data_IF_933009183250
#
_entry.id   IF_933009183250
#
_cell.length_a   1.000
_cell.length_b   1.000
_cell.length_c   1.000
_cell.angle_alpha   90.00
_cell.angle_beta   90.00
_cell.angle_gamma   90.00
#
_symmetry.space_group_name_H-M   'P 1'
#
loop_
_entity.id
_entity.type
_entity.pdbx_description
1 polymer ?
#
# COMPACT_ATOMS: atom_id res chain seq x y z
N UNK A 1 30.06 18.19 13.24
CA UNK A 1 31.14 18.64 14.05
C UNK A 1 32.28 17.69 14.55
N UNK A 2 32.04 16.92 15.45
CA UNK A 2 32.83 15.74 16.05
C UNK A 2 33.91 15.05 15.26
N UNK A 3 33.11 14.67 14.36
CA UNK A 3 33.67 13.98 12.98
C UNK A 3 34.55 14.44 12.22
N UNK A 4 34.29 16.02 11.94
CA UNK A 4 35.04 17.16 11.34
C UNK A 4 36.64 17.55 12.26
N UNK A 5 36.18 17.25 13.58
CA UNK A 5 37.35 17.31 14.49
C UNK A 5 38.15 16.01 14.24
N UNK A 6 37.52 14.69 14.19
CA UNK A 6 38.25 13.72 13.73
C UNK A 6 39.17 13.71 12.36
N UNK A 7 38.52 14.19 11.79
CA UNK A 7 39.35 14.13 10.09
C UNK A 7 40.50 15.55 10.43
N UNK A 8 40.30 16.58 11.05
CA UNK A 8 40.95 17.45 11.33
C UNK A 8 42.63 16.66 12.22
N UNK A 9 42.09 16.15 13.12
CA UNK A 9 43.03 15.53 13.55
C UNK A 9 43.72 14.21 12.89
N UNK A 10 43.16 13.67 12.33
CA UNK A 10 43.88 12.61 11.70
C UNK A 10 45.01 13.28 10.25
N UNK A 11 44.52 14.63 9.49
CA UNK A 11 45.17 15.03 8.42
C UNK A 11 46.77 15.81 9.11
N UNK A 12 46.30 16.04 10.42
CA UNK A 12 47.76 16.88 11.04
C UNK A 12 48.61 15.52 11.85
N UNK A 13 47.68 14.07 12.11
CA UNK A 13 48.79 13.08 12.38
C UNK A 13 49.37 12.42 10.95
N UNK A 14 48.67 12.59 9.90
CA UNK A 14 49.35 12.55 8.48
C UNK A 14 50.49 13.45 8.43
N UNK A 15 50.06 14.59 8.43
CA UNK A 15 50.99 15.60 7.86
C UNK A 15 52.69 15.53 8.72
N UNK A 16 52.52 15.39 10.33
CA UNK A 16 53.52 15.02 11.16
C UNK A 16 54.45 13.63 10.70
N UNK A 17 53.30 12.56 10.01
CA UNK A 17 54.39 11.54 10.06
C UNK A 17 55.15 11.38 8.49
N UNK A 18 54.44 12.39 8.03
CA UNK A 18 55.37 12.43 6.69
C UNK A 18 56.87 13.65 7.24
N UNK A 19 56.31 13.96 7.81
CA UNK A 19 57.67 15.08 8.60
C UNK A 19 58.83 14.56 9.08
N UNK A 20 58.36 13.28 9.77
CA UNK A 20 59.01 12.21 10.71
C UNK A 20 60.41 10.86 9.38
N UNK A 21 59.01 10.52 8.73
CA UNK A 21 59.84 10.24 7.73
C UNK A 21 60.52 10.83 6.50
N UNK A 22 62.01 11.11 6.11
CA UNK A 22 62.35 11.56 4.93
C UNK A 22 62.96 10.85 3.89
N UNK A 23 61.10 10.88 3.24
CA UNK A 23 61.15 10.12 2.12
C UNK A 23 59.99 11.23 1.63
N UNK A 24 60.52 11.66 0.44
CA UNK A 24 60.38 12.71 -0.51
C UNK A 24 59.48 12.05 -1.47
N UNK A 25 57.80 11.99 -0.93
CA UNK A 25 56.71 11.34 -1.95
C UNK A 25 56.83 12.99 -2.90
N UNK A 26 56.68 13.10 -3.84
CA UNK A 26 56.12 14.19 -4.50
C UNK A 26 54.77 14.14 -4.72
N UNK A 27 53.71 14.44 -3.71
CA UNK A 27 52.42 15.07 -3.65
C UNK A 27 52.60 16.30 -4.38
N UNK A 28 52.05 16.48 -5.19
CA UNK A 28 52.39 17.93 -6.34
C UNK A 28 51.22 18.96 -5.06
N UNK A 29 51.90 19.42 -5.26
CA UNK A 29 51.18 20.85 -4.48
C UNK A 29 49.28 21.30 -5.12
N UNK A 30 49.43 20.65 -5.79
CA UNK A 30 48.12 20.92 -6.83
C UNK A 30 47.23 20.17 -6.32
N UNK A 31 47.25 18.91 -5.49
CA UNK A 31 46.41 18.06 -4.82
C UNK A 31 45.84 18.32 -3.29
N UNK A 32 46.79 18.59 -2.17
CA UNK A 32 46.52 19.57 -1.11
C UNK A 32 45.77 20.65 -1.38
N UNK A 33 46.37 21.27 -1.98
CA UNK A 33 45.71 22.82 -2.10
C UNK A 33 44.04 22.69 -2.56
N UNK A 34 43.56 21.33 -3.50
CA UNK A 34 42.45 21.29 -4.05
C UNK A 34 41.27 20.67 -2.64
N UNK A 35 42.25 19.91 -1.95
CA UNK A 35 41.18 19.10 -0.79
C UNK A 35 41.57 20.53 0.29
N UNK A 36 42.06 21.45 0.14
CA UNK A 36 41.89 22.14 1.47
C UNK A 36 41.11 23.44 0.92
N UNK A 37 40.87 23.65 -0.22
CA UNK A 37 40.02 24.56 -0.85
C UNK A 37 38.22 23.66 -0.87
N UNK A 38 38.17 22.55 -1.17
CA UNK A 38 37.05 21.95 -1.16
C UNK A 38 36.38 21.87 0.82
N UNK A 39 37.28 21.66 1.61
CA UNK A 39 37.01 22.03 2.93
C UNK A 39 36.80 23.14 3.45
N UNK A 40 37.08 24.04 2.69
CA UNK A 40 36.99 25.55 3.05
C UNK A 40 35.48 26.02 2.22
N UNK A 41 35.17 25.84 1.45
CA UNK A 41 33.94 25.50 0.66
C UNK A 41 32.77 24.82 1.25
N UNK A 42 33.16 23.68 1.67
CA UNK A 42 32.12 23.02 2.52
C UNK A 42 31.62 23.65 4.23
N UNK A 43 32.77 24.07 4.52
CA UNK A 43 32.55 24.62 5.51
C UNK A 43 32.06 26.23 5.78
N UNK A 44 32.58 26.71 4.85
CA UNK A 44 31.54 28.03 4.06
C UNK A 44 29.74 27.47 4.41
N UNK A 45 29.83 26.70 3.60
CA UNK A 45 28.01 26.25 3.18
C UNK A 45 27.98 25.66 4.42
N UNK A 46 28.53 24.96 5.40
CA UNK A 46 28.05 24.66 6.82
C UNK A 46 27.76 26.00 7.40
N UNK A 47 28.23 27.12 7.01
CA UNK A 47 28.10 28.57 8.08
C UNK A 47 26.79 29.26 8.45
N UNK A 48 26.92 28.81 6.34
CA UNK A 48 25.56 29.45 5.72
C UNK A 48 24.47 28.92 6.05
N UNK A 49 24.17 27.28 6.19
CA UNK A 49 23.21 26.52 6.65
C UNK A 49 22.79 26.76 8.05
N UNK A 50 23.91 26.97 9.26
CA UNK A 50 23.74 26.96 10.36
C UNK A 50 23.34 28.86 10.68
N UNK A 51 23.57 29.58 9.69
CA UNK A 51 22.81 31.05 9.85
C UNK A 51 21.55 30.80 9.71
N UNK A 52 21.23 30.12 8.36
CA UNK A 52 19.77 30.13 7.70
C UNK A 52 19.26 29.13 9.27
N UNK A 53 19.49 28.34 9.49
CA UNK A 53 18.64 27.61 10.64
C UNK A 53 18.59 28.29 12.14
N UNK A 54 19.31 29.54 12.38
CA UNK A 54 19.67 30.16 13.73
C UNK A 54 18.16 31.65 13.36
N UNK A 55 18.78 32.12 12.23
CA UNK A 55 17.03 32.82 11.44
C UNK A 55 15.87 32.27 11.83
N UNK A 56 15.45 31.16 11.47
CA UNK A 56 14.76 30.11 11.50
C UNK A 56 14.09 30.09 12.85
N UNK A 57 14.85 29.22 13.68
CA UNK A 57 14.81 29.31 14.90
C UNK A 57 14.19 30.85 15.62
N UNK A 58 14.90 32.04 15.75
CA UNK A 58 14.19 32.70 16.15
C UNK A 58 13.18 33.13 15.47
N UNK A 59 12.49 33.22 14.34
CA UNK A 59 11.31 33.30 13.81
C UNK A 59 10.01 32.42 14.46
N UNK A 60 10.33 31.27 14.84
CA UNK A 60 9.88 30.11 15.41
C UNK A 60 9.52 30.24 16.86
N UNK A 61 10.57 30.78 17.59
CA UNK A 61 10.30 31.56 19.07
C UNK A 61 10.03 32.79 19.07
N UNK A 62 10.13 33.47 18.21
CA UNK A 62 8.86 34.58 18.30
C UNK A 62 7.36 34.77 17.96
N UNK A 63 7.30 33.63 17.43
CA UNK A 63 5.90 32.82 17.03
C UNK A 63 5.24 32.34 18.13
N UNK A 64 6.18 31.46 19.09
CA UNK A 64 5.43 31.06 20.09
C UNK A 64 5.50 31.98 21.46
N UNK A 65 6.06 32.77 21.10
CA UNK A 65 6.16 34.03 22.50
C UNK A 65 4.55 34.98 22.23
N UNK A 66 4.58 35.57 20.83
CA UNK A 66 3.35 35.70 20.80
C UNK A 66 2.09 34.92 21.05
N UNK A 67 1.97 33.70 20.59
CA UNK A 67 1.30 32.57 21.07
C UNK A 67 0.54 32.45 22.88
N UNK A 68 1.97 32.89 23.63
CA UNK A 68 2.29 32.53 24.92
C UNK A 68 1.67 33.97 25.17
N UNK A 69 1.50 35.18 24.44
CA UNK A 69 1.32 36.70 25.10
C UNK A 69 -0.27 36.87 24.70
N UNK A 70 -1.05 36.31 24.05
CA UNK A 70 -1.97 36.30 23.60
C UNK A 70 -3.44 35.49 24.36
N UNK A 71 -2.61 34.49 24.84
CA UNK A 71 -3.41 33.68 26.24
C UNK A 71 -3.55 34.88 27.62
N UNK A 72 -3.03 36.01 27.68
CA UNK A 72 -3.36 36.71 28.84
C UNK A 72 -3.99 37.98 28.83
N UNK A 73 -4.88 38.17 27.98
CA UNK A 73 -6.30 39.27 28.10
C UNK A 73 -7.53 38.87 29.15
N UNK A 74 -7.66 39.49 30.42
CA UNK A 74 -9.10 39.08 30.98
C UNK A 74 -10.22 39.44 30.42
N UNK A 75 -10.78 38.84 29.99
CA UNK A 75 -12.37 39.26 29.34
C UNK A 75 -13.40 38.97 30.70
N UNK A 76 -14.16 39.82 30.95
CA UNK A 76 -15.01 40.00 32.00
C UNK A 76 -16.04 39.39 31.71
N UNK A 77 -16.88 38.93 32.48
CA UNK A 77 -18.01 37.39 32.28
C UNK A 77 -19.15 38.44 31.17
N UNK A 78 -19.44 37.62 30.61
CA UNK A 78 -20.76 37.63 29.30
C UNK A 78 -21.21 36.15 29.68
N UNK A 79 -22.79 35.80 30.17
CA UNK A 79 -23.46 34.90 30.58
C UNK A 79 -23.89 34.83 28.99
N UNK A 80 -23.08 33.67 28.27
CA UNK A 80 -24.08 32.90 27.15
C UNK A 80 -23.81 31.09 27.33
N UNK A 81 -25.13 30.65 27.86
CA UNK A 81 -25.35 29.39 27.64
C UNK A 81 -24.17 28.61 26.03
N UNK A 82 -23.36 27.90 26.14
CA UNK A 82 -23.30 27.21 24.86
C UNK A 82 -22.59 25.40 25.90
N UNK A 83 -22.82 24.55 24.76
CA UNK A 83 -22.92 23.42 25.04
C UNK A 83 -21.32 23.06 24.83
N UNK A 84 -20.82 22.63 26.14
CA UNK A 84 -19.90 21.78 25.74
C UNK A 84 -19.94 20.22 25.30
N UNK A 85 -19.78 20.40 23.81
CA UNK A 85 -19.49 19.16 23.21
C UNK A 85 -18.15 18.82 23.26
N UNK A 86 -17.53 17.89 24.62
CA UNK A 86 -16.22 16.77 24.60
C UNK A 86 -16.33 16.31 23.22
N UNK A 87 -15.33 16.81 22.57
CA UNK A 87 -15.25 15.74 21.25
C UNK A 87 -14.16 14.29 21.85
N UNK A 88 -15.20 13.32 22.14
CA UNK A 88 -15.03 12.13 22.50
C UNK A 88 -14.86 11.40 20.98
N UNK A 89 -13.90 11.07 20.45
CA UNK A 89 -13.72 10.29 19.56
C UNK A 89 -14.05 8.87 19.60
N UNK A 90 -15.28 8.99 19.31
CA UNK A 90 -16.35 7.60 19.59
C UNK A 90 -16.05 6.78 18.21
N UNK A 91 -14.90 5.42 18.40
CA UNK A 91 -14.73 4.68 17.75
C UNK A 91 -15.86 4.14 16.48
N UNK A 92 -15.49 4.27 15.52
CA UNK A 92 -16.79 3.92 14.11
C UNK A 92 -17.89 2.91 14.75
N UNK A 93 -19.45 3.43 14.96
CA UNK A 93 -20.11 2.32 15.26
C UNK A 93 -20.29 1.49 13.49
N UNK A 94 -19.78 0.52 13.54
CA UNK A 94 -19.82 -0.31 12.23
C UNK A 94 -18.68 -1.50 12.44
N UNK A 95 -19.26 -2.32 12.10
CA UNK A 95 -18.29 -3.59 11.71
C UNK A 95 -17.58 -3.86 10.46
N UNK A 96 -16.91 -4.43 10.21
CA UNK A 96 -16.23 -4.63 8.57
C UNK A 96 -15.72 -6.22 8.74
N UNK A 97 -16.45 -6.81 8.06
CA UNK A 97 -15.77 -8.51 7.34
C UNK A 97 -15.04 -8.12 6.35
N UNK A 98 -13.13 -8.51 6.21
CA UNK A 98 -13.11 -8.16 5.38
C UNK A 98 -12.41 -9.17 4.86
N UNK A 99 -12.00 -9.72 3.34
CA UNK A 99 -11.60 -11.01 2.69
C UNK A 99 -10.54 -10.61 1.85
N UNK A 100 -9.19 -10.81 2.13
CA UNK A 100 -8.31 -11.15 1.11
C UNK A 100 -8.18 -12.73 0.08
N UNK A 101 -8.62 -13.02 0.08
CA UNK A 101 -8.64 -14.65 0.13
C UNK A 101 -7.40 -15.61 -0.02
N UNK A 102 -6.20 -15.15 1.28
CA UNK A 102 -5.24 -15.74 1.40
C UNK A 102 -5.50 -16.54 2.35
N UNK A 103 -6.28 -16.76 3.10
CA UNK A 103 -7.02 -17.58 3.83
C UNK A 103 -7.51 -18.92 3.64
N UNK A 104 -6.64 -20.23 4.04
CA UNK A 104 -7.07 -21.47 3.16
C UNK A 104 -9.09 -21.68 2.81
N UNK A 105 -9.70 -20.87 4.30
CA UNK A 105 -11.21 -21.10 4.25
C UNK A 105 -12.54 -19.95 3.13
N UNK A 106 -11.26 -19.21 2.81
CA UNK A 106 -11.94 -18.02 1.54
C UNK A 106 -12.88 -17.20 2.25
N UNK A 107 -12.44 -17.11 3.37
CA UNK A 107 -13.43 -16.23 4.90
C UNK A 107 -14.91 -17.25 4.42
N UNK A 108 -15.13 -17.78 4.15
CA UNK A 108 -16.30 -18.89 4.91
C UNK A 108 -17.14 -18.11 3.16
N UNK A 109 -17.09 -18.20 1.89
CA UNK A 109 -17.10 -18.12 0.72
C UNK A 109 -17.35 -19.44 0.13
N UNK A 110 -18.88 -19.61 -0.39
CA UNK A 110 -18.63 -20.89 -1.07
C UNK A 110 -19.08 -20.82 -2.38
N UNK A 111 -18.40 -21.76 -3.45
CA UNK A 111 -18.80 -22.02 -5.02
C UNK A 111 -20.06 -22.31 -4.74
N UNK A 112 -21.24 -22.05 -5.81
CA UNK A 112 -22.51 -22.81 -6.11
C UNK A 112 -22.45 -23.12 -7.04
N UNK A 113 -21.43 -23.34 -8.20
CA UNK A 113 -21.75 -24.19 -9.43
C UNK A 113 -20.76 -25.51 -9.09
N UNK A 114 -21.56 -27.21 -9.37
CA UNK A 114 -21.83 -28.13 -9.14
C UNK A 114 -20.48 -28.81 -10.24
N UNK A 115 -19.73 -28.21 -11.33
CA UNK A 115 -18.96 -28.43 -11.79
C UNK A 115 -17.47 -27.81 -12.27
N UNK A 116 -16.63 -27.70 -12.60
CA UNK A 116 -15.35 -26.98 -12.59
C UNK A 116 -15.52 -25.96 -13.29
N UNK A 117 -16.10 -25.95 -14.43
CA UNK A 117 -16.20 -24.61 -15.28
C UNK A 117 -17.34 -23.69 -15.03
N UNK A 118 -18.31 -24.29 -13.64
CA UNK A 118 -19.60 -23.09 -12.79
C UNK A 118 -18.67 -22.48 -11.61
N UNK A 119 -17.80 -22.70 -11.56
CA UNK A 119 -17.12 -22.21 -9.89
C UNK A 119 -15.58 -21.23 -10.55
N UNK A 120 -15.52 -20.35 -9.49
CA UNK A 120 -14.45 -19.58 -9.18
C UNK A 120 -13.43 -20.02 -8.62
N UNK A 121 -12.32 -19.98 -9.29
CA UNK A 121 -11.06 -20.86 -8.71
C UNK A 121 -9.97 -19.61 -7.70
N UNK A 122 -9.55 -20.17 -6.91
CA UNK A 122 -8.69 -19.17 -6.27
C UNK A 122 -7.22 -19.91 -6.55
N UNK A 123 -6.35 -18.77 -6.56
CA UNK A 123 -5.25 -18.97 -7.20
C UNK A 123 -4.30 -17.81 -6.80
N UNK A 124 -2.96 -17.47 -7.18
CA UNK A 124 -2.41 -16.47 -7.07
C UNK A 124 -1.26 -15.89 -8.66
N UNK A 125 -1.79 -16.72 -9.46
CA UNK A 125 -1.55 -15.84 -10.89
C UNK A 125 -2.17 -16.86 -11.89
N UNK A 126 -3.03 -16.35 -12.66
CA UNK A 126 -3.50 -16.66 -13.58
C UNK A 126 -2.34 -17.08 -14.95
N UNK A 127 -1.88 -18.28 -14.71
CA UNK A 127 -0.63 -18.60 -15.91
C UNK A 127 -1.49 -18.99 -17.38
N UNK A 128 -2.39 -18.91 -17.27
CA UNK A 128 -3.46 -19.35 -18.40
C UNK A 128 -3.47 -18.17 -19.72
N UNK A 129 -2.21 -18.29 -20.41
CA UNK A 129 -2.52 -17.29 -21.58
C UNK A 129 -2.57 -15.99 -21.69
N UNK A 130 -1.77 -14.97 -21.16
CA UNK A 130 -2.00 -13.08 -21.67
C UNK A 130 -3.10 -13.09 -21.09
N UNK A 131 -3.98 -13.20 -20.11
CA UNK A 131 -5.04 -12.70 -19.71
C UNK A 131 -5.60 -13.09 -18.17
N UNK A 132 -5.77 -12.50 -17.28
CA UNK A 132 -5.85 -11.89 -16.20
C UNK A 132 -4.76 -11.16 -15.49
N UNK A 133 -5.10 -10.76 -13.81
CA UNK A 133 -3.81 -10.36 -13.26
C UNK A 133 -2.91 -11.05 -13.08
N UNK A 134 -1.91 -10.34 -13.33
CA UNK A 134 0.06 -11.05 -12.78
C UNK A 134 0.11 -11.44 -11.46
N UNK A 135 -0.71 -10.56 -10.79
CA UNK A 135 -0.43 -10.84 -9.29
C UNK A 135 -1.83 -10.65 -8.40
N UNK A 136 -2.08 -10.73 -7.30
CA UNK A 136 -2.74 -10.70 -6.06
C UNK A 136 -2.81 -9.18 -5.69
N UNK A 137 -3.95 -8.34 -5.67
CA UNK A 137 -4.30 -7.30 -5.27
C UNK A 137 -3.51 -6.64 -3.85
N UNK A 138 -4.45 -7.92 -3.14
CA UNK A 138 -3.67 -7.46 -1.21
C UNK A 138 -2.09 -7.20 -1.04
N UNK A 139 -0.91 -7.82 -2.35
CA UNK A 139 0.33 -8.21 -1.54
C UNK A 139 0.74 -7.76 -3.11
N UNK A 140 0.13 -7.38 -4.20
CA UNK A 140 0.89 -7.20 -5.55
C UNK A 140 1.84 -7.65 -6.50
N UNK A 141 1.81 -9.04 -5.56
CA UNK A 141 2.88 -10.00 -6.27
C UNK A 141 2.10 -11.63 -6.01
N UNK A 142 2.87 -12.41 -6.56
CA UNK A 142 2.40 -13.72 -6.78
C UNK A 142 2.35 -14.79 -5.70
N UNK A 143 2.23 -14.12 -4.39
CA UNK A 143 2.27 -14.92 -3.37
C UNK A 143 0.70 -15.07 -2.96
N UNK A 144 -0.05 -14.10 -2.74
CA UNK A 144 -1.67 -13.82 -2.45
C UNK A 144 -2.58 -14.34 -3.24
N UNK A 145 -3.66 -14.33 -2.72
CA UNK A 145 -4.68 -15.36 -3.77
C UNK A 145 -5.75 -14.61 -3.77
N UNK A 146 -6.44 -14.69 -4.93
CA UNK A 146 -7.43 -13.75 -5.61
C UNK A 146 -8.31 -14.78 -6.60
N UNK A 147 -9.86 -14.37 -6.31
CA UNK A 147 -11.03 -15.78 -6.70
C UNK A 147 -11.29 -15.02 -8.41
N UNK A 148 -11.48 -16.20 -9.11
CA UNK A 148 -11.09 -15.69 -10.58
C UNK A 148 -11.84 -16.72 -11.93
N UNK A 149 -12.22 -16.58 -12.70
CA UNK A 149 -12.70 -17.53 -14.11
C UNK A 149 -12.09 -17.23 -14.55
N UNK A 150 -11.20 -18.22 -15.33
CA UNK A 150 -10.92 -18.07 -16.89
C UNK A 150 -11.06 -18.56 -17.71
N UNK A 151 -11.50 -18.07 -19.18
CA UNK A 151 -12.52 -18.54 -19.97
C UNK A 151 -12.10 -19.82 -20.99
N UNK A 152 -10.95 -20.14 -21.07
CA UNK A 152 -10.14 -21.76 -21.48
C UNK A 152 -10.42 -22.32 -20.64
N UNK A 153 -10.63 -22.50 -19.28
CA UNK A 153 -11.18 -23.42 -17.92
C UNK A 153 -12.08 -23.67 -18.11
N UNK A 154 -13.44 -22.62 -18.44
CA UNK A 154 -14.43 -22.69 -18.63
C UNK A 154 -15.10 -23.71 -19.94
N UNK A 155 -14.20 -24.12 -21.22
CA UNK A 155 -14.64 -24.29 -22.34
C UNK A 155 -14.89 -25.98 -22.27
N UNK A 156 -16.34 -26.17 -22.81
CA UNK A 156 -16.68 -27.59 -22.66
C UNK A 156 -17.28 -27.66 -24.54
N UNK A 157 -17.71 -28.66 -24.96
CA UNK A 157 -18.45 -28.96 -26.36
C UNK A 157 -19.35 -28.49 -26.36
N UNK A 158 -20.62 -27.74 -24.89
CA UNK A 158 -21.65 -26.62 -25.53
C UNK A 158 -21.06 -25.64 -25.75
N UNK A 159 -22.09 -24.74 -26.53
CA UNK A 159 -21.91 -23.63 -27.32
C UNK A 159 -23.11 -22.69 -26.02
N UNK A 160 -22.77 -22.21 -24.59
CA UNK A 160 -23.32 -21.46 -24.51
C UNK A 160 -22.65 -20.78 -23.14
N UNK A 161 -23.40 -19.80 -22.59
CA UNK A 161 -23.00 -19.20 -21.50
C UNK A 161 -22.59 -19.78 -20.34
N UNK A 162 -21.88 -19.65 -19.82
CA UNK A 162 -21.08 -20.52 -18.36
C UNK A 162 -21.36 -19.24 -17.57
N UNK A 163 -21.51 -20.00 -16.26
CA UNK A 163 -21.64 -19.31 -15.13
C UNK A 163 -21.00 -19.04 -13.80
N UNK A 164 -20.13 -18.63 -13.24
CA UNK A 164 -19.62 -18.96 -11.53
C UNK A 164 -20.75 -17.84 -10.37
N UNK A 165 -20.42 -18.96 -9.99
CA UNK A 165 -21.28 -17.83 -8.31
C UNK A 165 -20.28 -18.25 -7.39
N UNK A 166 -19.81 -17.05 -6.58
CA UNK A 166 -19.42 -17.29 -5.37
C UNK A 166 -19.96 -16.15 -4.44
N UNK A 167 -20.51 -16.93 -3.49
CA UNK A 167 -21.79 -16.59 -2.61
C UNK A 167 -21.25 -16.72 -1.17
N UNK A 168 -21.06 -15.48 -0.07
CA UNK A 168 -20.80 -15.27 1.32
C UNK A 168 -21.52 -15.69 2.15
N UNK A 169 -21.15 -16.11 3.51
CA UNK A 169 -21.72 -15.97 4.25
C UNK A 169 -22.84 -15.16 4.67
N UNK A 170 -24.22 -15.72 5.75
CA UNK A 170 -25.14 -14.36 5.60
C UNK A 170 -25.09 -12.88 6.62
N UNK A 171 -25.36 -12.25 6.12
CA UNK A 171 -25.39 -10.72 7.01
C UNK A 171 -26.36 -10.70 7.37
N UNK A 172 -26.59 -10.40 8.88
CA UNK A 172 -27.48 -9.85 9.64
C UNK A 172 -28.25 -8.91 8.92
N UNK A 173 -29.60 -8.02 9.26
CA UNK A 173 -30.11 -6.78 8.96
C UNK A 173 -29.72 -5.68 9.82
N UNK A 174 -29.13 -4.55 8.60
CA UNK A 174 -29.02 -3.04 9.40
C UNK A 174 -29.74 -2.36 8.07
N UNK A 175 -29.49 -1.00 9.37
CA UNK A 175 -29.93 0.44 8.56
C UNK A 175 -29.17 0.68 7.01
N UNK A 176 -28.23 0.08 6.67
CA UNK A 176 -27.82 -0.56 5.31
C UNK A 176 -26.66 -0.73 5.42
N UNK A 177 -25.45 -0.99 4.16
CA UNK A 177 -24.76 -1.72 4.40
C UNK A 177 -23.76 -1.30 3.11
N UNK A 178 -22.65 -1.18 3.00
CA UNK A 178 -21.33 -0.60 1.88
C UNK A 178 -20.71 -1.87 1.55
N UNK A 179 -20.32 -2.25 0.67
CA UNK A 179 -19.70 -3.09 0.10
C UNK A 179 -18.56 -2.69 -1.12
N UNK A 180 -17.27 -2.70 -0.52
CA UNK A 180 -16.51 -2.73 -1.85
C UNK A 180 -15.49 -3.43 -2.07
N UNK A 181 -14.89 -4.15 -3.29
CA UNK A 181 -14.10 -4.88 -3.70
C UNK A 181 -13.39 -4.34 -4.92
N UNK A 182 -12.32 -4.95 -4.96
CA UNK A 182 -11.21 -4.79 -5.74
C UNK A 182 -11.56 -5.60 -7.29
N UNK A 183 -11.72 -5.75 -8.35
CA UNK A 183 -11.99 -6.64 -9.49
C UNK A 183 -11.01 -6.58 -10.37
N UNK A 184 -10.38 -7.06 -11.67
CA UNK A 184 -10.01 -7.20 -12.50
C UNK A 184 -11.12 -7.93 -13.93
N UNK A 185 -11.33 -7.28 -15.09
CA UNK A 185 -11.74 -7.65 -16.17
C UNK A 185 -11.30 -7.57 -17.48
N UNK A 186 -10.42 -9.07 -17.84
CA UNK A 186 -9.25 -8.65 -18.88
C UNK A 186 -9.48 -9.64 -20.36
N UNK A 187 -9.99 -9.58 -21.54
CA UNK A 187 -10.27 -10.25 -22.17
C UNK A 187 -11.29 -10.32 -22.71
N UNK A 188 -11.18 -10.47 -24.13
CA UNK A 188 -12.88 -9.67 -25.27
C UNK A 188 -14.00 -11.20 -24.71
N UNK A 189 -13.39 -11.99 -24.77
CA UNK A 189 -14.23 -13.54 -24.69
C UNK A 189 -15.16 -13.26 -23.22
N UNK A 190 -14.98 -12.87 -22.27
CA UNK A 190 -15.59 -12.33 -20.49
C UNK A 190 -16.88 -12.26 -20.92
N UNK A 191 -17.93 -11.89 -20.12
CA UNK A 191 -19.30 -11.18 -20.69
C UNK A 191 -19.29 -10.51 -19.12
N UNK A 192 -20.07 -10.87 -18.26
CA UNK A 192 -20.36 -10.13 -17.49
C UNK A 192 -19.56 -10.20 -15.93
N UNK A 193 -19.30 -8.99 -15.06
CA UNK A 193 -19.54 -9.34 -13.45
C UNK A 193 -20.66 -8.76 -13.15
N UNK A 194 -21.15 -9.58 -12.29
CA UNK A 194 -22.32 -9.16 -11.84
C UNK A 194 -22.20 -9.27 -10.04
N UNK A 195 -22.90 -8.26 -9.15
CA UNK A 195 -23.20 -8.47 -7.89
C UNK A 195 -24.79 -8.59 -7.40
N UNK A 196 -24.85 -9.48 -6.66
CA UNK A 196 -26.31 -9.31 -5.93
C UNK A 196 -26.28 -9.64 -4.59
N UNK A 197 -27.77 -8.98 -4.25
CA UNK A 197 -28.02 -9.00 -2.58
C UNK A 197 -29.13 -10.25 -2.29
N UNK A 198 -28.88 -11.62 -2.63
CA UNK A 198 -29.35 -12.40 -2.41
C UNK A 198 -30.39 -12.54 -0.88
N UNK A 199 -31.70 -11.97 -0.84
CA UNK A 199 -32.76 -11.95 -0.14
C UNK A 199 -33.78 -13.52 -0.19
N UNK A 200 -34.05 -13.99 1.08
CA UNK A 200 -34.57 -15.63 0.87
C UNK A 200 -34.76 -16.37 0.05
N UNK A 201 -33.31 -16.29 -0.35
CA UNK A 201 -32.72 -17.46 -1.73
C UNK A 201 -33.37 -16.79 -3.13
N UNK A 202 -34.01 -15.95 -3.27
CA UNK A 202 -33.66 -15.39 -4.73
C UNK A 202 -32.64 -13.85 -4.65
N UNK A 203 -32.04 -14.08 -5.88
CA UNK A 203 -30.80 -13.43 -6.29
C UNK A 203 -31.53 -11.71 -6.94
N UNK A 204 -32.83 -11.92 -7.53
CA UNK A 204 -33.19 -10.59 -7.83
C UNK A 204 -32.44 -9.87 -9.02
N UNK A 205 -32.55 -8.33 -8.79
CA UNK A 205 -31.81 -7.83 -9.73
C UNK A 205 -30.12 -7.03 -9.41
N UNK A 206 -29.12 -7.48 -10.21
CA UNK A 206 -27.97 -6.81 -10.01
C UNK A 206 -28.05 -5.57 -8.99
N UNK A 207 -27.22 -5.66 -7.92
CA UNK A 207 -26.23 -4.34 -7.37
C UNK A 207 -25.52 -3.91 -7.91
N UNK A 208 -24.64 -4.64 -8.66
CA UNK A 208 -23.73 -3.78 -9.71
C UNK A 208 -23.88 -4.85 -10.61
N UNK A 209 -23.12 -4.19 -11.74
CA UNK A 209 -22.53 -4.85 -12.96
C UNK A 209 -22.05 -4.36 -14.08
N UNK A 210 -20.97 -4.78 -14.31
CA UNK A 210 -20.05 -4.87 -15.65
C UNK A 210 -19.63 -5.73 -16.47
N UNK A 211 -19.79 -5.03 -17.72
CA UNK A 211 -20.07 -5.98 -19.01
C UNK A 211 -19.07 -5.93 -20.03
N UNK A 212 -18.48 -6.68 -20.48
CA UNK A 212 -17.24 -6.71 -21.04
C UNK A 212 -15.93 -6.26 -20.96
N UNK A 213 -14.82 -6.13 -21.62
CA UNK A 213 -13.35 -6.11 -21.08
C UNK A 213 -13.22 -4.88 -20.48
N UNK A 214 -12.69 -4.32 -19.30
CA UNK A 214 -11.59 -3.70 -19.50
C UNK A 214 -10.29 -2.91 -19.56
N UNK A 215 -9.22 -3.47 -18.59
CA UNK A 215 -8.49 -3.28 -18.82
C UNK A 215 -7.35 -4.43 -18.36
N UNK A 216 -6.01 -4.26 -17.82
CA UNK A 216 -5.07 -5.38 -16.50
C UNK A 216 -4.70 -4.50 -15.46
N UNK A 217 -5.50 -3.40 -15.50
CA UNK A 217 -5.34 -2.59 -14.03
C UNK A 217 -6.39 -3.33 -12.92
N UNK A 218 -6.42 -3.25 -11.73
CA UNK A 218 -7.35 -3.52 -10.50
C UNK A 218 -8.42 -2.09 -10.40
N UNK A 219 -9.49 -2.74 -10.85
CA UNK A 219 -10.43 -1.49 -10.55
C UNK A 219 -11.49 -1.75 -9.08
N UNK A 220 -11.77 -0.60 -8.33
CA UNK A 220 -12.67 -0.34 -7.42
C UNK A 220 -14.32 -0.33 -7.27
N UNK A 221 -15.11 -1.48 -7.16
CA UNK A 221 -16.15 -1.19 -7.21
C UNK A 221 -16.57 -0.78 -5.53
N UNK A 222 -17.74 0.31 -5.48
CA UNK A 222 -18.58 0.83 -4.23
C UNK A 222 -20.20 0.71 -4.10
N UNK A 223 -20.34 -0.23 -3.17
CA UNK A 223 -22.25 -0.80 -3.52
C UNK A 223 -22.56 0.09 -1.92
N UNK A 224 -23.49 0.84 -2.49
CA UNK A 224 -24.27 0.98 -1.05
C UNK A 224 -25.69 0.00 -1.11
N UNK A 225 -26.07 -0.67 0.04
CA UNK A 225 -27.21 -1.16 -0.44
C UNK A 225 -27.93 -0.75 0.89
N UNK A 226 -29.32 -0.63 0.94
CA UNK A 226 -30.74 -0.01 1.49
C UNK A 226 -31.20 -1.07 1.75
N UNK A 227 -32.39 -0.48 2.53
CA UNK A 227 -33.71 -1.47 3.43
C UNK A 227 -34.04 -2.05 2.35
N UNK A 228 -34.30 -1.94 0.95
CA UNK A 228 -34.91 -2.96 0.35
C UNK A 228 -33.75 -3.95 0.14
N UNK A 229 -32.27 -4.73 0.43
CA UNK A 229 -31.89 -5.49 1.00
C UNK A 229 -31.73 -5.96 2.18
N UNK A 230 -31.17 -4.55 2.77
CA UNK A 230 -30.88 -5.27 4.48
C UNK A 230 -31.56 -5.08 5.13
N UNK A 231 -32.69 -5.08 5.16
CA UNK A 231 -33.93 -5.06 5.92
C UNK A 231 -34.56 -6.35 6.71
N UNK A 232 -33.87 -8.01 6.06
CA UNK A 232 -33.58 -9.01 6.32
C UNK A 232 -32.20 -9.75 6.27
N UNK A 233 -32.16 -10.66 6.81
CA UNK A 233 -30.83 -11.37 6.39
C UNK A 233 -30.43 -11.82 4.60
N UNK A 234 -29.73 -11.58 4.19
CA UNK A 234 -28.87 -11.72 2.82
C UNK A 234 -27.72 -11.67 2.81
N UNK A 235 -27.20 -12.74 1.49
CA UNK A 235 -25.79 -12.66 1.41
C UNK A 235 -25.33 -11.85 0.15
N UNK A 236 -24.26 -12.13 -0.32
CA UNK A 236 -23.06 -11.05 -1.18
C UNK A 236 -23.36 -12.46 -2.25
N UNK A 237 -23.27 -12.39 -3.43
CA UNK A 237 -23.13 -12.91 -4.78
C UNK A 237 -22.73 -12.91 -5.65
N UNK A 238 -21.15 -12.84 -6.23
CA UNK A 238 -20.58 -12.06 -7.18
C UNK A 238 -20.55 -13.40 -7.78
N UNK A 239 -21.15 -13.16 -9.27
CA UNK A 239 -21.37 -13.88 -10.26
C UNK A 239 -20.62 -12.99 -11.83
N UNK A 240 -19.70 -14.32 -12.50
CA UNK A 240 -19.05 -13.98 -13.45
C UNK A 240 -19.33 -14.95 -14.48
N UNK A 241 -19.32 -14.29 -15.46
CA UNK A 241 -19.39 -15.31 -16.89
C UNK A 241 -18.90 -15.35 -18.50
N UNK A 242 -18.93 -16.52 -18.84
CA UNK A 242 -17.87 -15.93 -20.45
C UNK A 242 -18.82 -16.99 -21.12
N UNK A 243 -18.82 -17.05 -22.68
CA UNK A 243 -18.75 -17.95 -23.83
C UNK A 243 -18.13 -18.93 -24.51
N UNK A 244 -17.09 -19.28 -23.67
CA UNK A 244 -16.31 -20.35 -24.42
C UNK A 244 -16.55 -21.62 -24.52
N UNK A 245 -16.05 -22.00 -25.80
CA UNK A 245 -16.56 -23.60 -25.77
C UNK A 245 -15.58 -24.39 -27.03
N UNK A 246 -15.29 -25.73 -26.88
CA UNK A 246 -14.30 -26.57 -27.67
C UNK A 246 -14.57 -27.28 -28.39
N UNK A 247 -14.22 -27.62 -29.24
CA UNK A 247 -14.67 -28.96 -30.45
C UNK A 247 -13.78 -29.55 -30.43
N UNK A 248 -14.59 -31.19 -30.53
CA UNK A 248 -13.25 -32.26 -30.49
C UNK A 248 -13.07 -32.78 -32.34
N UNK A 249 -11.29 -32.70 -32.35
CA UNK A 249 -11.29 -33.34 -33.65
C UNK A 249 -10.86 -34.55 -33.92
N UNK A 250 -11.02 -35.52 -34.88
CA UNK A 250 -10.10 -36.27 -35.35
C UNK A 250 -8.81 -36.85 -36.04
N UNK A 251 -7.70 -36.79 -35.70
CA UNK A 251 -6.67 -36.64 -36.98
C UNK A 251 -6.19 -38.04 -37.33
N UNK A 252 -7.23 -38.80 -37.69
CA UNK A 252 -6.73 -40.25 -38.49
C UNK A 252 -5.82 -41.09 -37.34
N UNK A 253 -5.14 -42.15 -37.68
CA UNK A 253 -4.95 -43.32 -36.66
C UNK A 253 -3.74 -43.27 -35.10
N UNK A 254 -3.80 -41.86 -34.76
CA UNK A 254 -3.05 -42.09 -33.18
C UNK A 254 -3.14 -40.67 -32.66
N UNK A 255 -3.94 -39.94 -33.23
CA UNK A 255 -4.13 -38.88 -32.27
C UNK A 255 -5.27 -37.69 -32.41
N UNK A 256 -6.00 -37.14 -31.07
CA UNK A 256 -7.33 -36.64 -30.93
C UNK A 256 -6.62 -35.05 -30.61
N UNK A 257 -7.35 -34.10 -30.76
CA UNK A 257 -7.38 -32.53 -30.64
C UNK A 257 -8.29 -31.78 -29.52
N UNK A 258 -7.88 -30.69 -29.19
CA UNK A 258 -9.15 -29.84 -28.85
C UNK A 258 -8.67 -28.83 -30.11
N UNK A 259 -9.80 -27.94 -30.41
CA UNK A 259 -9.44 -26.60 -30.77
C UNK A 259 -10.64 -25.74 -29.92
N UNK A 260 -10.13 -24.39 -29.48
CA UNK A 260 -10.56 -23.60 -28.26
C UNK A 260 -10.90 -22.76 -29.13
N UNK A 261 -12.63 -22.24 -28.17
CA UNK A 261 -13.27 -21.35 -29.02
C UNK A 261 -13.49 -19.58 -27.61
N UNK A 262 -13.50 -18.68 -28.19
CA UNK A 262 -13.74 -17.31 -27.06
C UNK A 262 -13.40 -18.01 -26.04
N UNK A 263 -11.94 -17.83 -25.84
CA UNK A 263 -11.57 -18.17 -24.47
C UNK A 263 -10.21 -17.06 -24.00
N UNK A 264 -10.12 -16.42 -24.94
CA UNK A 264 -9.42 -15.02 -24.52
C UNK A 264 -10.42 -14.47 -23.53
N UNK A 265 -10.05 -14.21 -22.03
CA UNK A 265 -10.35 -13.60 -20.93
C UNK A 265 -10.36 -14.39 -19.63
N UNK A 266 -10.77 -13.01 -18.33
CA UNK A 266 -10.25 -13.84 -17.22
C UNK A 266 -11.44 -12.58 -16.56
N UNK A 267 -12.09 -12.94 -15.27
CA UNK A 267 -12.21 -12.19 -14.73
C UNK A 267 -12.06 -12.48 -12.88
N UNK A 268 -11.57 -11.64 -12.11
CA UNK A 268 -10.62 -11.63 -10.99
C UNK A 268 -11.61 -11.02 -9.77
N UNK A 269 -11.68 -10.92 -9.21
CA UNK A 269 -12.35 -10.03 -7.59
C UNK A 269 -11.41 -10.93 -6.48
N UNK A 270 -10.83 -9.60 -5.86
CA UNK A 270 -10.23 -9.66 -4.70
C UNK A 270 -10.80 -8.32 -3.32
N UNK A 271 -10.01 -8.56 -2.33
CA UNK A 271 -10.02 -7.64 -1.48
C UNK A 271 -11.23 -7.22 -1.07
N UNK A 272 -12.60 -8.03 -0.47
CA UNK A 272 -13.63 -7.33 -0.56
C UNK A 272 -13.86 -6.88 1.12
N UNK A 273 -14.17 -6.09 1.22
CA UNK A 273 -14.62 -5.27 2.12
C UNK A 273 -16.58 -5.06 2.63
N UNK A 274 -16.71 -5.66 3.46
CA UNK A 274 -18.33 -5.42 4.19
C UNK A 274 -18.84 -4.29 5.01
N UNK A 275 -19.06 -3.38 5.16
CA UNK A 275 -19.94 -2.75 6.49
C UNK A 275 -21.06 -2.81 6.59
N UNK A 276 -21.19 -2.49 8.29
CA UNK A 276 -22.89 -2.60 8.32
C UNK A 276 -23.39 -1.37 8.32
N UNK A 277 -22.85 -0.50 7.38
CA UNK A 277 -23.43 0.94 6.97
C UNK A 277 -23.71 1.29 5.93
N UNK A 278 -23.88 2.81 5.21
CA UNK A 278 -24.05 3.15 4.15
C UNK A 278 -22.74 3.66 3.64
N UNK A 279 -22.34 3.29 2.38
CA UNK A 279 -21.28 3.65 1.99
C UNK A 279 -20.19 5.52 2.48
N UNK A 280 -21.76 6.28 2.79
CA UNK A 280 -21.43 7.62 3.10
C UNK A 280 -20.91 7.63 4.37
N UNK A 281 -21.51 6.57 5.20
CA UNK A 281 -21.14 6.92 6.32
C UNK A 281 -20.12 6.09 7.23
N UNK A 282 -18.99 5.25 6.13
CA UNK A 282 -17.62 4.45 6.40
C UNK A 282 -16.95 5.77 6.42
N UNK A 283 -15.91 5.98 7.63
CA UNK A 283 -15.32 6.68 7.77
C UNK A 283 -13.91 6.74 6.91
N UNK A 284 -13.97 7.97 6.01
CA UNK A 284 -12.91 7.38 5.04
C UNK A 284 -11.49 7.13 5.57
N UNK A 285 -10.77 7.92 6.91
CA UNK A 285 -10.05 7.15 7.34
C UNK A 285 -10.77 7.04 8.50
N UNK A 286 -9.17 5.79 9.68
CA UNK A 286 -9.34 5.59 10.64
C UNK A 286 -8.71 6.01 11.85
N UNK A 287 -9.84 6.24 12.95
CA UNK A 287 -9.64 7.19 14.38
C UNK A 287 -8.13 7.50 15.02
N UNK A 288 -7.45 6.68 14.62
CA UNK A 288 -5.74 7.12 14.89
C UNK A 288 -4.98 7.79 13.67
N UNK A 289 -5.78 7.96 12.53
CA UNK A 289 -5.13 8.25 11.37
C UNK A 289 -4.28 9.48 11.56
N UNK A 290 -2.86 10.48 11.05
CA UNK A 290 -2.89 11.61 11.27
C UNK A 290 -3.13 11.80 9.54
N UNK A 291 -2.99 13.33 9.63
CA UNK A 291 -2.98 13.52 8.03
C UNK A 291 -1.61 14.24 7.56
N UNK A 292 -1.22 14.25 6.60
CA UNK A 292 -0.15 15.41 5.93
C UNK A 292 -0.65 15.70 4.96
N UNK A 293 -0.28 17.05 4.38
CA UNK A 293 -0.18 17.44 2.78
C UNK A 293 1.28 17.96 2.70
N UNK A 294 1.88 17.17 0.95
CA UNK A 294 2.85 17.92 0.65
C UNK A 294 2.84 19.51 0.56
N UNK A 295 3.38 20.17 0.53
CA UNK A 295 3.34 21.68 0.12
C UNK A 295 3.18 21.88 -0.61
N UNK A 296 1.77 22.73 -1.14
CA UNK A 296 0.91 22.81 -2.41
C UNK A 296 0.44 22.15 -2.93
N UNK A 297 0.05 20.58 -2.89
CA UNK A 297 -0.90 19.49 -2.42
C UNK A 297 -1.95 19.90 -2.03
N UNK A 298 -3.02 19.84 -2.33
CA UNK A 298 -4.43 20.16 -2.41
C UNK A 298 -4.93 18.77 -1.66
N UNK A 299 -4.43 17.57 -1.24
CA UNK A 299 -5.21 16.31 -1.06
C UNK A 299 -3.97 15.64 0.06
N UNK A 300 -4.33 15.96 1.29
CA UNK A 300 -3.95 15.11 2.25
C UNK A 300 -3.83 13.71 2.13
N UNK A 301 -2.38 12.91 2.40
CA UNK A 301 -2.71 11.36 2.55
C UNK A 301 -2.91 11.01 4.01
N UNK A 302 -2.60 10.16 4.73
CA UNK A 302 -3.00 9.81 6.03
C UNK A 302 -2.73 8.86 6.20
N UNK A 303 -2.00 8.87 7.60
CA UNK A 303 -0.63 7.76 7.96
C UNK A 303 -1.47 7.57 9.36
N UNK A 304 -1.13 6.07 9.48
CA UNK A 304 -0.95 5.34 10.56
C UNK A 304 0.19 4.22 11.25
N UNK A 305 0.41 4.43 12.47
CA UNK A 305 1.96 3.61 12.93
C UNK A 305 1.24 2.38 13.65
N UNK A 306 2.23 1.30 13.46
CA UNK A 306 1.74 0.26 14.09
C UNK A 306 2.82 -0.43 14.65
N UNK A 307 2.07 -0.60 16.23
CA UNK A 307 4.25 -0.75 16.88
C UNK A 307 4.05 -2.62 16.81
N UNK A 308 3.40 -3.36 16.68
CA UNK A 308 3.05 -4.82 16.69
C UNK A 308 4.01 -5.05 15.37
N UNK A 309 5.24 -5.74 15.81
CA UNK A 309 6.23 -6.34 14.47
C UNK A 309 5.29 -7.43 13.78
N UNK A 310 5.19 -6.96 12.70
CA UNK A 310 4.89 -8.43 11.52
C UNK A 310 6.06 -7.97 10.39
N UNK A 311 5.54 -9.82 9.70
CA UNK A 311 6.75 -9.84 8.38
C UNK A 311 6.21 -8.81 7.11
N UNK A 312 7.28 -8.23 6.61
CA UNK A 312 6.15 -7.59 5.43
C UNK A 312 4.97 -7.64 4.63
N UNK A 313 5.10 -8.79 4.45
CA UNK A 313 3.78 -9.10 3.63
C UNK A 313 2.61 -9.03 5.04
N UNK A 314 2.88 -9.60 6.14
CA UNK A 314 1.39 -9.32 6.92
C UNK A 314 1.80 -7.97 7.13
N UNK A 315 2.28 -7.54 7.43
CA UNK A 315 2.34 -6.05 7.72
C UNK A 315 1.51 -5.10 6.58
N UNK A 316 1.68 -5.72 4.71
CA UNK A 316 0.89 -5.13 4.48
C UNK A 316 -0.49 -5.69 3.81
N UNK A 317 -1.12 -6.60 4.26
CA UNK A 317 -1.95 -7.50 4.63
C UNK A 317 -3.06 -6.52 5.22
N UNK A 318 -2.41 -6.35 6.75
CA UNK A 318 -3.01 -5.57 7.79
C UNK A 318 -3.13 -3.49 7.59
N UNK A 319 -2.27 -3.65 6.71
CA UNK A 319 -2.51 -2.01 6.56
C UNK A 319 -3.93 -2.30 5.27
N UNK A 320 -4.01 -3.14 4.17
CA UNK A 320 -5.32 -3.66 3.28
C UNK A 320 -6.31 -3.33 4.30
N UNK A 321 -6.75 -4.54 5.05
CA UNK A 321 -7.46 -4.67 6.27
C UNK A 321 -7.93 -3.51 6.22
N UNK A 322 -7.56 -1.77 6.69
CA UNK A 322 -7.76 -0.60 7.00
C UNK A 322 -8.87 -0.05 6.22
N UNK A 323 -8.29 -0.46 4.90
CA UNK A 323 -9.56 -0.05 3.86
C UNK A 323 -8.96 -0.27 2.67
N UNK A 324 -9.78 0.13 1.37
CA UNK A 324 -9.33 -0.26 0.32
C UNK A 324 -8.56 0.69 -0.76
N UNK A 325 -8.16 1.81 -0.34
CA UNK A 325 -6.92 2.72 -0.51
C UNK A 325 -5.89 2.90 0.40
N UNK A 326 -5.81 1.83 1.46
CA UNK A 326 -5.06 1.77 2.41
C UNK A 326 -3.64 0.84 1.91
N UNK A 327 -2.52 1.38 2.26
CA UNK A 327 -1.42 0.26 1.95
C UNK A 327 -0.32 0.81 3.11
N UNK A 328 0.91 -0.10 2.97
CA UNK A 328 2.16 0.59 3.51
C UNK A 328 2.37 1.88 2.86
N UNK A 329 3.02 2.71 3.52
CA UNK A 329 3.52 4.02 3.37
C UNK A 329 4.62 3.96 2.14
N UNK A 330 4.50 4.91 1.09
CA UNK A 330 4.89 5.10 0.02
C UNK A 330 6.09 6.58 0.80
N UNK A 331 7.09 6.44 0.49
CA UNK A 331 7.83 7.77 0.55
C UNK A 331 8.44 8.83 -0.63
N UNK A 332 7.43 9.53 -0.59
CA UNK A 332 8.14 10.21 -2.14
C UNK A 332 8.81 11.52 -2.62
N UNK A 333 9.14 11.98 -1.37
CA UNK A 333 10.02 13.30 -1.01
C UNK A 333 10.73 13.63 0.59
N UNK A 334 11.17 14.24 0.52
CA UNK A 334 11.74 14.66 1.96
C UNK A 334 11.13 15.56 3.27
N UNK A 335 9.98 16.40 2.60
CA UNK A 335 8.97 16.42 3.69
C UNK A 335 8.32 15.78 4.32
N UNK A 336 7.43 14.68 3.38
CA UNK A 336 7.17 13.10 3.60
C UNK A 336 8.01 12.49 4.83
N UNK A 337 9.29 12.16 4.41
CA UNK A 337 10.13 11.62 4.97
C UNK A 337 10.46 12.34 6.32
N UNK A 338 10.45 13.23 6.84
CA UNK A 338 10.93 13.96 7.71
C UNK A 338 9.08 14.30 8.45
N UNK A 339 8.08 14.24 7.86
CA UNK A 339 6.99 13.88 8.44
C UNK A 339 6.87 12.67 9.32
N UNK A 340 7.24 11.64 8.83
CA UNK A 340 6.79 9.84 8.74
C UNK A 340 8.19 9.83 10.29
N UNK A 341 9.63 10.59 10.08
CA UNK A 341 10.35 10.60 11.45
C UNK A 341 9.35 11.19 12.66
N UNK A 342 8.98 12.36 12.72
CA UNK A 342 8.21 13.06 13.57
C UNK A 342 7.11 12.16 14.11
N UNK A 343 6.12 11.11 13.24
CA UNK A 343 5.43 10.33 13.23
C UNK A 343 6.22 9.18 14.57
N UNK A 344 7.29 8.76 13.74
CA UNK A 344 8.28 7.40 14.61
C UNK A 344 8.90 7.82 15.93
N UNK A 345 9.06 9.22 15.72
CA UNK A 345 9.73 9.47 17.04
C UNK A 345 8.82 9.37 18.41
N UNK A 346 7.26 9.85 18.45
CA UNK A 346 6.29 9.86 19.14
C UNK A 346 6.20 8.16 19.75
N UNK A 347 6.58 7.32 18.82
CA UNK A 347 6.40 5.99 19.34
C UNK A 347 7.47 4.97 20.08
N UNK A 348 7.00 4.13 20.95
CA UNK A 348 7.78 3.42 21.75
C UNK A 348 8.04 2.52 21.42
N UNK A 349 7.85 1.93 20.12
CA UNK A 349 8.79 1.43 18.99
C UNK A 349 10.14 2.15 17.85
N UNK A 350 10.57 3.32 18.01
CA UNK A 350 10.53 4.55 17.12
C UNK A 350 12.13 3.85 17.25
N UNK A 351 13.10 2.92 17.89
CA UNK A 351 14.00 2.40 18.27
C UNK A 351 14.48 0.72 17.03
N UNK A 352 13.12 0.29 16.80
CA UNK A 352 12.76 -1.28 15.77
C UNK A 352 13.35 -1.11 14.19
N UNK A 353 12.76 0.38 14.07
CA UNK A 353 12.73 0.77 12.10
C UNK A 353 11.28 0.23 11.89
N UNK A 354 10.79 0.83 11.03
CA UNK A 354 9.23 0.67 10.43
C UNK A 354 9.42 0.55 8.80
N UNK A 355 8.46 -0.89 8.73
CA UNK A 355 8.01 -0.98 7.33
C UNK A 355 7.57 0.17 6.34
N UNK A 356 8.15 0.02 4.83
CA UNK A 356 7.42 0.46 4.27
C UNK A 356 7.10 0.35 2.82
N UNK A 357 6.48 0.39 2.06
CA UNK A 357 6.23 -0.12 0.38
C UNK A 357 6.77 -0.25 -0.28
N UNK A 358 7.92 -0.29 -0.27
CA UNK A 358 9.51 -0.17 -0.99
C UNK A 358 9.93 -1.78 -0.63
N UNK A 359 10.21 -1.91 -2.18
CA UNK A 359 11.17 -3.88 -2.11
C UNK A 359 11.43 -3.62 -3.01
N UNK A 360 12.01 -4.99 -3.75
CA UNK A 360 12.76 -5.00 -5.34
C UNK A 360 12.82 -6.42 -5.69
N UNK A 361 11.85 -7.21 -4.64
CA UNK A 361 11.05 -8.65 -5.21
C UNK A 361 10.85 -9.03 -6.54
N UNK A 362 10.90 -7.82 -7.29
CA UNK A 362 10.94 -8.55 -8.93
C UNK A 362 11.80 -8.27 -9.80
N UNK A 363 12.50 -7.60 -9.08
CA UNK A 363 14.38 -7.18 -10.03
C UNK A 363 15.06 -6.70 -8.63
N UNK A 364 15.99 -7.96 -8.62
CA UNK A 364 17.14 -7.56 -7.32
C UNK A 364 17.99 -6.07 -7.84
N UNK A 365 18.14 -5.00 -7.19
CA UNK A 365 18.62 -3.50 -7.66
C UNK A 365 17.40 -2.69 -8.12
N UNK A 366 16.37 -3.07 -8.09
CA UNK A 366 15.24 -2.10 -8.55
C UNK A 366 14.21 -2.04 -8.06
N UNK A 367 14.11 -1.13 -6.45
CA UNK A 367 13.51 -0.99 -5.81
C UNK A 367 12.25 -0.15 -6.42
N UNK A 368 11.01 -0.67 -6.12
CA UNK A 368 9.52 0.02 -6.47
C UNK A 368 8.79 0.43 -5.46
N UNK A 369 7.93 1.07 -5.04
CA UNK A 369 6.85 1.53 -4.52
C UNK A 369 5.69 0.53 -5.15
N UNK A 370 5.11 0.09 -3.80
CA UNK A 370 4.05 -1.63 -4.53
C UNK A 370 2.55 -0.61 -4.46
N UNK A 371 2.26 0.62 -4.47
CA UNK A 371 1.09 1.36 -4.79
C UNK A 371 1.38 2.12 -6.09
N UNK A 372 2.15 2.35 -6.79
CA UNK A 372 2.92 3.31 -8.10
C UNK A 372 3.53 2.32 -8.96
N UNK A 373 3.77 1.39 -8.15
CA UNK A 373 4.74 0.29 -9.45
C UNK A 373 6.37 0.79 -10.01
N UNK A 374 6.06 1.97 -9.58
CA UNK A 374 7.18 3.34 -10.60
C UNK A 374 8.55 2.55 -9.48
N UNK A 375 9.64 2.93 -9.90
CA UNK A 375 10.93 2.91 -9.41
C UNK A 375 11.42 3.93 -8.63
N UNK A 376 11.80 4.02 -7.50
CA UNK A 376 12.69 4.93 -7.00
C UNK A 376 13.57 6.05 -7.64
N UNK A 377 13.49 5.68 -9.30
CA UNK A 377 14.39 6.30 -10.25
C UNK A 377 14.36 7.80 -10.40
N UNK A 378 12.92 8.25 -10.27
CA UNK A 378 11.98 8.90 -10.31
C UNK A 378 12.30 10.15 -10.17
N UNK A 379 12.41 10.81 -8.96
CA UNK A 379 12.66 12.17 -7.89
C UNK A 379 13.08 12.04 -6.47
N UNK A 380 13.24 10.92 -5.49
CA UNK A 380 13.98 10.98 -4.42
C UNK A 380 14.47 9.17 -3.79
N UNK A 381 15.62 9.71 -2.85
CA UNK A 381 15.78 8.58 -2.29
C UNK A 381 16.32 9.11 -0.80
N UNK A 382 16.80 8.25 -0.02
CA UNK A 382 16.80 8.49 1.46
C UNK A 382 17.93 7.27 2.31
N UNK A 383 18.55 6.52 1.04
CA UNK A 383 19.25 5.66 1.83
C UNK A 383 20.60 5.83 2.75
N UNK A 384 20.54 4.85 3.53
CA UNK A 384 21.45 4.98 4.53
C UNK A 384 22.88 4.74 4.31
N UNK A 385 24.66 5.49 4.22
CA UNK A 385 25.82 5.22 3.53
C UNK A 385 25.59 3.85 3.54
N UNK A 386 25.81 3.02 2.84
CA UNK A 386 26.41 1.93 2.17
C UNK A 386 25.21 0.81 1.44
N UNK A 387 23.67 1.58 1.99
CA UNK A 387 22.48 0.28 1.63
C UNK A 387 22.18 0.94 0.07
N UNK A 388 21.16 0.06 -0.14
CA UNK A 388 20.97 -0.94 -0.14
C UNK A 388 22.28 -2.30 0.00
N UNK A 389 22.46 -2.88 0.68
CA UNK A 389 24.33 -3.87 1.02
C UNK A 389 23.12 -5.29 0.72
N UNK A 390 22.04 -6.03 0.48
CA UNK A 390 21.84 -7.22 0.25
C UNK A 390 22.29 -8.34 0.55
N UNK A 391 22.51 -8.21 2.10
CA UNK A 391 22.92 -8.96 3.06
C UNK A 391 22.36 -10.72 2.92
N UNK A 392 23.68 -11.69 1.88
CA UNK A 392 22.76 -12.53 1.44
C UNK A 392 22.08 -12.74 0.66
N UNK A 393 21.89 -11.98 -0.42
CA UNK A 393 21.39 -11.94 -1.40
C UNK A 393 19.69 -12.21 -1.03
N UNK A 394 19.33 -11.52 -0.23
CA UNK A 394 17.77 -11.97 0.18
C UNK A 394 17.59 -10.61 1.12
N UNK A 395 17.80 -9.67 1.13
CA UNK A 395 17.33 -8.81 1.50
C UNK A 395 16.04 -7.72 0.54
N UNK A 396 15.10 -7.67 0.34
CA UNK A 396 14.06 -7.14 -0.84
C UNK A 396 13.59 -6.45 -0.11
N UNK A 397 13.16 -5.67 1.02
CA UNK A 397 12.23 -5.03 1.94
C UNK A 397 12.49 -3.67 2.36
N UNK A 398 12.54 -2.72 2.01
CA UNK A 398 12.32 -1.26 2.59
C UNK A 398 12.05 -0.94 3.56
N UNK A 399 12.91 -0.24 4.71
CA UNK A 399 13.16 -0.23 6.27
C UNK A 399 13.55 1.13 6.77
N UNK A 400 12.50 2.18 7.11
CA UNK A 400 13.20 3.15 7.79
C UNK A 400 13.82 2.25 9.08
N UNK A 401 15.64 2.77 8.42
CA UNK A 401 16.01 1.59 9.96
C UNK A 401 16.75 2.68 10.75
N UNK A 402 17.42 3.75 10.44
CA UNK A 402 18.13 3.80 11.19
C UNK A 402 18.00 4.98 11.93
N UNK A 403 17.88 4.71 13.47
CA UNK A 403 17.11 6.14 14.20
C UNK A 403 18.39 7.30 14.58
N UNK A 404 19.65 6.85 14.31
CA UNK A 404 20.55 7.98 14.70
C UNK A 404 21.13 8.84 13.76
N UNK A 405 20.40 8.22 12.43
CA UNK A 405 20.58 8.99 10.98
C UNK A 405 19.65 9.19 10.59
N UNK A 406 18.46 9.84 10.99
CA UNK A 406 16.91 10.15 10.91
C UNK A 406 16.30 9.54 10.04
N UNK A 407 16.03 7.89 10.59
CA UNK A 407 15.47 6.53 9.60
C UNK A 407 15.59 6.80 8.08
N UNK A 408 17.02 6.86 7.86
CA UNK A 408 17.42 6.60 6.68
C UNK A 408 16.96 5.43 6.02
N UNK A 409 17.03 5.02 4.73
CA UNK A 409 16.59 3.30 4.59
C UNK A 409 17.66 2.49 4.64
N UNK A 410 17.29 1.08 4.87
CA UNK A 410 17.96 -0.04 4.28
C UNK A 410 17.19 -1.07 3.86
N UNK A 411 17.94 -2.19 3.57
CA UNK A 411 17.01 -3.20 3.18
C UNK A 411 17.01 -4.26 3.86
N UNK A 412 16.08 -5.16 4.78
CA UNK A 412 15.96 -5.95 5.18
C UNK A 412 15.56 -7.46 4.30
N UNK A 413 15.45 -8.67 4.58
CA UNK A 413 14.35 -9.78 4.94
C UNK A 413 13.11 -9.28 4.96
N UNK A 414 12.20 -9.28 3.78
CA UNK A 414 11.05 -9.40 3.94
C UNK A 414 10.18 -10.41 4.89
N UNK A 415 10.73 -11.18 5.73
CA UNK A 415 10.52 -12.14 6.14
C UNK A 415 10.89 -11.93 7.67
N UNK A 416 11.58 -10.66 7.97
CA UNK A 416 11.86 -10.06 9.32
C UNK A 416 10.85 -9.78 10.28
N UNK A 417 10.57 -9.14 11.34
CA UNK A 417 9.40 -8.38 12.10
C UNK A 417 9.98 -7.08 12.66
N UNK A 418 8.84 -6.19 11.78
CA UNK A 418 9.10 -4.95 12.05
C UNK A 418 7.76 -4.54 12.05
N UNK A 419 7.77 -3.09 13.33
CA UNK A 419 6.69 -2.08 12.65
C UNK A 419 6.48 -1.74 11.92
N UNK A 420 5.12 -0.98 11.37
CA UNK A 420 5.02 -0.59 10.17
C UNK A 420 4.10 1.00 10.01
N UNK A 421 4.04 1.59 8.69
CA UNK A 421 3.07 2.26 8.62
C UNK A 421 2.24 2.14 7.91
N UNK A 422 1.15 2.61 7.49
CA UNK A 422 0.17 2.55 6.37
C UNK A 422 -0.56 4.12 6.67
N UNK A 423 -0.42 3.99 5.12
CA UNK A 423 -1.08 5.65 4.39
C UNK A 423 -2.17 5.06 3.28
N UNK A 424 -3.09 5.38 3.42
CA UNK A 424 -4.34 5.93 3.27
C UNK A 424 -3.92 7.60 2.04
N UNK A 425 -4.97 6.68 1.14
CA UNK A 425 -5.25 7.81 -0.11
C UNK A 425 -6.45 8.64 -0.08
N UNK A 426 -6.57 9.84 0.17
CA UNK A 426 -7.84 10.55 -0.27
C UNK A 426 -8.34 10.80 -1.42
N UNK A 427 -7.62 10.23 -2.53
CA UNK A 427 -8.40 10.16 -3.75
C UNK A 427 -9.50 9.06 -3.80
N UNK A 428 -10.54 9.30 -3.46
CA UNK A 428 -12.01 8.44 -3.86
C UNK A 428 -12.83 9.88 -4.76
#
# INVERSE_FOLDING_TARGET
>A
MTELKQKKTMLNSVRDNIQKTNMSVLITESESSKLEKQIITENLNWAKEKKRLQEELTKITNLVQACQSAQTTPTTAHTTTDSSSTSTSTAPKYSLTFCDFDSNNQCGFVNMGGSANTQFKSGSNTLSSSTGPKMDHTYGNPHGHYMYIDAKNMASSSHTTYTARLQSKEFPPSSGYCVMFWYNVHGKDVRNLNVYAEVGGGLGNPVFSHTGQIDTAWHLAKISLDSEYTAQKFRIVFEATADPYKTYHYSGRKRSYYSYYNTNGNIAIDDIYIYNTSCSSVAKFPADAVSYSAPGSSNPSYYSLHEKPLTWYAAKAACKERGPTSHLVSVNDANEQAFLVNLIKSSKASRLGFYTSGNDEKQENRFEWTDSGLPYQTNYTNWHAGQPNNVGSNQDCLLLEYPDDNWKWGDVRCTDTHPYICEINDSF
#
